data_IF_593920876215
#
_entry.id   IF_593920876215
#
_cell.length_a   1.000
_cell.length_b   1.000
_cell.length_c   1.000
_cell.angle_alpha   90.00
_cell.angle_beta   90.00
_cell.angle_gamma   90.00
#
_symmetry.space_group_name_H-M   'P 1'
#
loop_
_entity.id
_entity.type
_entity.pdbx_description
1 polymer ?
#
# COMPACT_ATOMS: atom_id res chain seq x y z
N UNK A 1 13.48 -4.52 8.72
CA UNK A 1 14.19 -5.61 7.45
C UNK A 1 13.33 -6.73 7.51
N UNK A 2 13.00 -7.29 8.34
CA UNK A 2 12.03 -8.79 8.28
C UNK A 2 10.64 -8.70 7.53
N UNK A 3 9.96 -7.95 7.75
CA UNK A 3 8.30 -7.30 7.29
C UNK A 3 8.43 -6.95 5.87
N UNK A 4 10.11 -6.00 5.50
CA UNK A 4 9.73 -5.71 4.25
C UNK A 4 10.31 -6.31 3.31
N UNK A 5 10.98 -7.35 3.70
CA UNK A 5 11.51 -8.55 2.48
C UNK A 5 10.04 -9.34 2.27
N UNK A 6 8.94 -9.61 3.25
CA UNK A 6 7.94 -10.05 2.83
C UNK A 6 6.56 -9.20 2.07
N UNK A 7 6.48 -7.81 2.10
CA UNK A 7 5.91 -7.08 1.30
C UNK A 7 6.90 -6.62 -0.20
N UNK A 8 7.83 -7.01 0.05
CA UNK A 8 8.85 -6.89 -1.13
C UNK A 8 8.78 -8.27 -2.21
N UNK A 9 8.47 -9.47 -1.80
CA UNK A 9 7.54 -10.67 -2.76
C UNK A 9 6.52 -10.65 -3.23
N UNK A 10 5.55 -9.83 -2.79
CA UNK A 10 4.42 -9.73 -3.15
C UNK A 10 4.34 -9.02 -4.70
N UNK A 11 3.27 -9.09 -5.14
CA UNK A 11 3.25 -8.69 -6.79
C UNK A 11 2.63 -7.44 -6.60
N UNK A 12 1.28 -7.19 -5.98
CA UNK A 12 0.96 -6.22 -5.70
C UNK A 12 -0.22 -6.06 -7.23
N UNK A 13 -0.87 -6.46 -7.61
CA UNK A 13 -1.22 -6.71 -8.96
C UNK A 13 -2.43 -5.72 -9.25
N UNK A 14 -2.49 -4.34 -9.72
CA UNK A 14 -3.68 -3.77 -9.74
C UNK A 14 -4.89 -4.34 -9.79
N UNK A 15 -4.91 -5.23 -11.28
CA UNK A 15 -5.97 -5.74 -11.92
C UNK A 15 -6.52 -6.97 -10.73
N UNK A 16 -5.89 -7.15 -9.96
CA UNK A 16 -6.69 -8.14 -8.63
C UNK A 16 -6.82 -7.24 -7.37
N UNK A 17 -7.29 -5.70 -7.52
CA UNK A 17 -7.21 -4.64 -6.65
C UNK A 17 -6.62 -4.75 -5.50
N UNK A 18 -5.16 -5.08 -5.98
CA UNK A 18 -3.73 -4.92 -4.68
C UNK A 18 -3.85 -6.45 -3.90
N UNK A 19 -4.84 -7.39 -3.73
CA UNK A 19 -5.23 -8.65 -3.22
C UNK A 19 -3.64 -9.41 -2.94
N UNK A 20 -3.07 -9.45 -1.88
CA UNK A 20 -2.08 -9.69 -1.53
C UNK A 20 -2.05 -10.93 0.24
N UNK A 21 -1.59 -12.13 -0.09
CA UNK A 21 -1.32 -13.08 1.46
C UNK A 21 0.14 -12.69 1.43
N UNK A 22 0.36 -12.29 2.70
CA UNK A 22 1.98 -11.90 2.89
C UNK A 22 2.30 -13.33 3.95
N UNK A 23 1.82 -13.98 4.38
CA UNK A 23 2.30 -15.15 5.16
C UNK A 23 3.07 -16.30 4.65
N UNK A 24 4.00 -16.69 5.21
CA UNK A 24 4.85 -17.71 4.19
C UNK A 24 5.45 -17.19 3.68
N UNK A 25 5.82 -15.89 3.17
CA UNK A 25 6.71 -15.64 1.76
C UNK A 25 7.95 -16.06 1.60
N UNK A 26 7.99 -15.95 0.27
CA UNK A 26 9.99 -16.34 -0.04
C UNK A 26 10.19 -15.45 0.30
N UNK A 27 11.94 -15.88 0.96
CA UNK A 27 12.98 -14.96 1.60
C UNK A 27 13.43 -15.46 2.84
N UNK A 28 14.72 -15.91 3.01
CA UNK A 28 15.22 -16.04 3.95
C UNK A 28 15.04 -15.40 5.18
N UNK A 29 14.67 -14.29 5.37
CA UNK A 29 15.00 -12.96 6.00
C UNK A 29 13.11 -12.39 6.45
N UNK A 30 12.02 -13.21 5.66
CA UNK A 30 10.76 -13.01 5.75
C UNK A 30 9.85 -13.43 7.28
N UNK A 31 9.10 -12.63 7.53
CA UNK A 31 9.07 -12.81 8.83
C UNK A 31 7.46 -13.68 8.93
N UNK A 32 7.31 -14.86 9.12
CA UNK A 32 6.82 -15.97 8.73
C UNK A 32 4.75 -15.06 8.60
N UNK A 33 4.44 -14.23 9.14
CA UNK A 33 3.11 -13.87 9.76
C UNK A 33 3.22 -12.23 9.35
N UNK A 34 3.41 -11.70 8.34
CA UNK A 34 3.23 -10.61 8.20
C UNK A 34 1.64 -10.81 7.43
N UNK A 35 1.49 -9.30 6.97
CA UNK A 35 -0.21 -8.64 7.32
C UNK A 35 0.22 -7.39 6.32
N UNK A 36 -0.73 -7.12 5.00
CA UNK A 36 -1.24 -5.45 5.09
C UNK A 36 -2.28 -5.43 5.50
N UNK A 37 -2.56 -4.22 5.58
CA UNK A 37 -3.77 -3.16 5.49
C UNK A 37 -4.03 -2.61 4.22
N UNK A 38 -5.90 -2.22 4.53
CA UNK A 38 -6.39 -1.56 3.35
C UNK A 38 -7.34 -0.89 3.49
N UNK A 39 -6.89 0.00 2.42
CA UNK A 39 -8.01 1.33 2.51
C UNK A 39 -8.97 1.04 1.54
N UNK A 40 -10.55 1.05 1.78
CA UNK A 40 -11.56 0.96 1.01
C UNK A 40 -12.00 2.17 0.34
N UNK A 41 -12.21 2.22 -0.77
CA UNK A 41 -12.85 3.71 -1.56
C UNK A 41 -14.03 3.19 -2.23
N UNK A 42 -15.51 3.48 -1.69
CA UNK A 42 -16.85 3.10 -2.16
C UNK A 42 -16.46 3.85 -3.59
N UNK A 43 -17.08 3.17 -4.53
CA UNK A 43 -16.92 3.09 -5.91
C UNK A 43 -18.31 4.24 -7.00
N UNK A 44 -19.49 3.88 -5.87
CA UNK A 44 -20.82 4.33 -5.65
C UNK A 44 -20.81 5.98 -5.54
N UNK A 45 -19.68 6.01 -4.61
CA UNK A 45 -19.65 7.91 -3.87
C UNK A 45 -19.07 8.94 -4.47
N UNK A 46 -19.49 9.95 -4.16
CA UNK A 46 -19.01 11.40 -4.81
C UNK A 46 -17.33 11.19 -5.12
N UNK A 47 -16.91 11.32 -6.23
CA UNK A 47 -15.49 11.40 -6.81
C UNK A 47 -14.39 12.39 -5.86
N UNK A 48 -15.05 13.29 -5.65
CA UNK A 48 -14.54 14.51 -5.00
C UNK A 48 -14.06 14.50 -3.18
N UNK A 49 -14.87 13.43 -3.01
CA UNK A 49 -14.47 12.71 -1.58
C UNK A 49 -13.46 12.03 -1.59
N UNK A 50 -13.42 11.21 -2.40
CA UNK A 50 -12.34 10.20 -3.12
C UNK A 50 -10.72 10.76 -3.36
N UNK A 51 -11.36 11.79 -3.98
CA UNK A 51 -9.79 12.70 -4.49
C UNK A 51 -9.27 13.39 -2.70
N UNK A 52 -10.12 13.80 -2.29
CA UNK A 52 -10.09 14.50 -0.40
C UNK A 52 -8.91 13.02 0.08
N UNK A 53 -9.69 12.27 0.14
CA UNK A 53 -9.18 10.82 0.87
C UNK A 53 -7.70 10.14 0.22
N UNK A 54 -7.51 9.97 -1.08
CA UNK A 54 -6.56 9.90 -1.98
C UNK A 54 -5.71 10.89 -1.67
N UNK A 55 -5.49 12.40 -1.46
CA UNK A 55 -4.67 13.58 -1.36
C UNK A 55 -3.79 12.99 -0.15
N UNK A 56 -4.81 12.50 0.83
CA UNK A 56 -4.33 12.04 2.83
C UNK A 56 -3.24 11.31 2.57
N UNK A 57 -3.73 10.17 1.77
CA UNK A 57 -2.79 9.27 1.73
C UNK A 57 -1.37 9.04 0.97
N UNK A 58 -1.64 9.83 -0.51
CA UNK A 58 -0.22 10.15 -1.38
C UNK A 58 0.48 11.06 0.23
N UNK A 59 -0.37 12.06 0.63
CA UNK A 59 0.92 13.32 1.22
C UNK A 59 1.44 12.09 2.10
N UNK A 60 0.52 10.72 3.02
CA UNK A 60 1.00 9.87 4.04
C UNK A 60 2.25 9.05 3.68
N UNK A 61 2.29 8.71 2.25
CA UNK A 61 3.18 7.99 1.35
C UNK A 61 4.34 8.62 0.93
N UNK A 62 4.48 10.47 0.74
CA UNK A 62 5.39 11.39 0.76
C UNK A 62 6.10 11.57 2.20
N UNK A 63 5.12 11.68 3.53
CA UNK A 63 5.85 12.21 4.03
C UNK A 63 5.94 11.25 5.72
N UNK A 64 5.21 10.26 5.76
CA UNK A 64 4.85 9.58 6.86
C UNK A 64 5.78 8.37 7.38
N UNK A 65 6.68 7.60 6.49
CA UNK A 65 7.40 6.40 6.10
C UNK A 65 8.47 6.65 7.58
N UNK A 66 8.54 7.81 8.38
CA UNK A 66 9.43 7.73 9.73
C UNK A 66 8.34 7.40 10.49
N UNK A 67 7.31 7.97 10.71
CA UNK A 67 5.96 8.04 11.55
C UNK A 67 5.84 6.08 11.63
N UNK A 68 5.76 6.10 10.44
CA UNK A 68 5.37 4.91 10.23
C UNK A 68 6.27 3.22 11.14
N UNK A 69 7.90 3.84 10.76
CA UNK A 69 8.66 3.36 11.36
C UNK A 69 8.80 3.25 13.02
N UNK A 70 8.52 4.57 13.80
CA UNK A 70 8.80 4.55 14.81
C UNK A 70 7.89 4.00 15.40
N UNK A 71 6.25 3.59 15.15
CA UNK A 71 5.46 2.38 14.99
C UNK A 71 5.66 1.35 15.08
N UNK A 72 7.06 1.04 14.53
CA UNK A 72 7.02 -0.21 13.98
C UNK A 72 6.48 -1.19 12.70
N UNK A 73 5.70 -0.05 12.03
CA UNK A 73 5.26 -0.44 10.86
C UNK A 73 6.37 -0.70 9.52
N UNK A 74 5.80 -0.79 8.43
CA UNK A 74 6.91 -1.16 7.26
C UNK A 74 6.61 -0.12 6.13
N UNK A 75 6.70 1.23 5.72
CA UNK A 75 6.44 1.31 4.99
C UNK A 75 6.41 1.03 3.53
N UNK A 76 5.42 1.28 2.70
CA UNK A 76 5.39 0.64 1.50
C UNK A 76 6.48 1.07 0.60
N UNK A 77 7.53 -0.01 -0.25
CA UNK A 77 8.21 0.36 -0.92
C UNK A 77 7.80 1.35 -2.21
N UNK A 78 8.66 2.15 -2.87
CA UNK A 78 8.26 3.38 -3.63
C UNK A 78 7.58 2.71 -4.94
N UNK A 79 8.24 1.66 -5.40
CA UNK A 79 7.69 1.18 -6.70
C UNK A 79 5.91 0.77 -6.55
N UNK A 80 5.42 0.46 -5.33
CA UNK A 80 4.58 -0.35 -4.63
C UNK A 80 3.56 1.63 -4.76
N UNK A 81 4.01 1.97 -3.78
CA UNK A 81 3.48 3.49 -4.06
C UNK A 81 3.01 3.90 -5.51
N UNK A 82 4.53 3.92 -6.21
CA UNK A 82 3.77 4.28 -7.83
C UNK A 82 2.62 3.61 -8.37
N UNK A 83 2.96 2.46 -8.58
CA UNK A 83 1.47 1.20 -8.99
C UNK A 83 0.37 1.82 -8.40
N UNK A 84 0.56 2.12 -6.60
CA UNK A 84 -0.98 2.48 -6.12
C UNK A 84 -1.44 4.12 -6.94
N UNK A 85 -0.94 5.10 -7.16
CA UNK A 85 -1.15 6.48 -7.60
C UNK A 85 -1.30 6.33 -9.01
N UNK A 86 -0.32 5.43 -9.87
CA UNK A 86 -1.09 5.01 -11.45
C UNK A 86 -2.89 4.57 -11.20
N UNK A 87 -2.74 3.70 -10.30
CA UNK A 87 -4.11 2.97 -10.01
C UNK A 87 -5.35 4.29 -9.61
N UNK A 88 -4.90 4.89 -8.94
CA UNK A 88 -6.26 6.19 -8.29
C UNK A 88 -6.12 7.04 -9.27
N UNK A 89 -5.11 7.55 -10.50
CA UNK A 89 -5.29 8.22 -11.73
C UNK A 89 -6.32 7.73 -12.73
N UNK A 90 -5.73 5.89 -12.75
CA UNK A 90 -6.81 5.03 -14.02
C UNK A 90 -8.23 5.48 -13.69
N UNK A 91 -8.46 5.72 -12.19
CA UNK A 91 -9.86 6.11 -11.26
C UNK A 91 -10.51 7.05 -11.23
N UNK A 92 -9.66 8.07 -11.58
CA UNK A 92 -9.49 9.90 -11.46
C UNK A 92 -9.82 9.85 -9.78
N UNK A 93 -9.25 9.46 -8.98
CA UNK A 93 -9.14 10.09 -7.29
C UNK A 93 -7.95 10.73 -7.05
N UNK A 94 -7.11 10.76 -8.37
CA UNK A 94 -5.95 11.68 -8.56
C UNK A 94 -6.08 12.87 -9.51
#
# INVERSE_FOLDING_TARGET
ETFQAAASWAKWDPKKEFYEVLTWQKGERAYPIAGATFILLAKDYPTERNRKVVKFFDWAFRKGDDVAKELHYVPLPERVKAKIREYWKAHGWQ
#
